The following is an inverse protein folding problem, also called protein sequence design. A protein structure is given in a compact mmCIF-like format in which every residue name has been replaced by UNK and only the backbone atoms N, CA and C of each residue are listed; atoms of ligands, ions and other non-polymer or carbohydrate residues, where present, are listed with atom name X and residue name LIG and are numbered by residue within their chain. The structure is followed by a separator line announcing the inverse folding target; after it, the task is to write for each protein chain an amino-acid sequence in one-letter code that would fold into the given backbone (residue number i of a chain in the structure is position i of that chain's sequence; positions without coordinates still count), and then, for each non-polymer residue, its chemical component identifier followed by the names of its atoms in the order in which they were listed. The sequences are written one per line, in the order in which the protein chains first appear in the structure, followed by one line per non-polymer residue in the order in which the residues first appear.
data_IF_503568350921
#
_entry.id   IF_503568350921
#
_cell.length_a   1.000
_cell.length_b   1.000
_cell.length_c   1.000
_cell.angle_alpha   90.00
_cell.angle_beta   90.00
_cell.angle_gamma   90.00
#
_symmetry.space_group_name_H-M   'P 1'
#
loop_
_entity.id
_entity.type
_entity.pdbx_description
1 polymer ?
#
# COMPACT_ATOMS: atom_id res chain seq x y z
N UNK A 1 -13.04 -0.57 -5.22
CA UNK A 1 -12.58 -0.89 -3.76
C UNK A 1 -13.01 -2.37 -3.26
N UNK A 2 -11.88 -3.26 -2.21
CA UNK A 2 -12.02 -4.43 -1.86
C UNK A 2 -13.38 -4.42 -0.92
N UNK A 3 -13.68 -6.01 -1.09
CA UNK A 3 -14.92 -5.71 0.32
C UNK A 3 -14.69 -6.86 1.31
N UNK A 4 -13.34 -7.67 1.40
CA UNK A 4 -13.05 -8.93 2.05
C UNK A 4 -11.18 -8.91 2.06
N UNK A 5 -11.11 -9.62 3.54
CA UNK A 5 -9.72 -9.23 3.82
C UNK A 5 -8.62 -10.43 2.57
N UNK A 6 -9.33 -11.20 1.48
CA UNK A 6 -8.39 -12.25 0.92
C UNK A 6 -7.89 -10.72 -0.23
N UNK A 7 -9.21 -10.20 -0.57
CA UNK A 7 -8.88 -9.12 -1.64
C UNK A 7 -8.11 -8.17 -1.20
N UNK A 8 -7.44 -7.94 -0.29
CA UNK A 8 -6.63 -6.44 0.56
C UNK A 8 -5.33 -8.03 0.18
N UNK A 9 -5.51 -9.23 0.85
CA UNK A 9 -4.25 -10.31 0.67
C UNK A 9 -3.43 -10.14 -0.45
N UNK A 10 -4.44 -10.16 -1.62
CA UNK A 10 -4.24 -10.71 -3.07
C UNK A 10 -3.38 -9.27 -4.01
N UNK A 11 -3.82 -8.38 -3.23
CA UNK A 11 -3.62 -6.59 -3.70
C UNK A 11 -1.78 -6.37 -2.96
N UNK A 12 -1.39 -7.10 -1.52
CA UNK A 12 -0.70 -6.74 -1.10
C UNK A 12 0.72 -8.09 -2.35
N UNK A 13 0.40 -8.82 -2.09
CA UNK A 13 0.70 -10.08 -3.02
C UNK A 13 1.19 -9.98 -4.22
N UNK A 14 0.42 -8.90 -4.85
CA UNK A 14 0.57 -8.90 -6.05
C UNK A 14 1.66 -7.46 -6.19
N UNK A 15 1.31 -6.45 -5.06
CA UNK A 15 2.49 -5.96 -5.06
C UNK A 15 3.78 -6.31 -4.97
N UNK A 16 3.87 -6.84 -3.87
CA UNK A 16 5.32 -7.44 -3.86
C UNK A 16 5.97 -8.37 -4.67
N UNK A 17 5.09 -8.60 -5.50
CA UNK A 17 5.21 -9.61 -7.28
C UNK A 17 5.76 -8.42 -8.00
N UNK A 18 5.19 -7.28 -7.72
CA UNK A 18 6.05 -5.95 -9.09
C UNK A 18 6.91 -5.91 -8.77
N UNK A 19 7.69 -5.45 -7.56
CA UNK A 19 8.93 -5.24 -7.42
C UNK A 19 9.59 -6.10 -8.20
N UNK A 20 9.53 -7.31 -8.23
CA UNK A 20 10.84 -8.82 -8.61
C UNK A 20 10.68 -8.51 -10.28
N UNK A 21 9.35 -7.99 -10.64
CA UNK A 21 9.37 -8.15 -12.37
C UNK A 21 8.80 -6.24 -12.85
N UNK A 22 9.92 -5.57 -13.06
CA UNK A 22 9.70 -4.13 -13.33
C UNK A 22 9.47 -4.29 -14.87
N UNK A 23 8.61 -5.29 -15.64
CA UNK A 23 8.69 -5.32 -16.62
C UNK A 23 7.17 -4.43 -16.62
N UNK A 24 6.56 -3.33 -16.03
CA UNK A 24 5.77 -2.47 -17.41
C UNK A 24 4.95 -1.08 -16.58
N UNK A 25 6.23 -0.03 -16.76
CA UNK A 25 6.25 1.10 -16.21
C UNK A 25 5.23 2.26 -16.49
N UNK A 26 3.85 1.67 -16.93
CA UNK A 26 2.95 2.54 -17.39
C UNK A 26 1.70 3.02 -16.83
N UNK A 27 1.18 1.85 -15.66
CA UNK A 27 0.18 1.60 -15.10
C UNK A 27 0.22 2.43 -13.59
N UNK A 28 -0.52 3.85 -13.42
CA UNK A 28 -0.49 4.72 -12.09
C UNK A 28 -0.74 3.18 -10.96
N UNK A 29 0.06 3.26 -10.08
CA UNK A 29 0.17 2.21 -9.29
C UNK A 29 -0.90 2.96 -8.06
N UNK A 30 -2.67 2.75 -8.37
CA UNK A 30 -3.46 3.32 -7.16
C UNK A 30 -4.18 2.25 -6.71
N UNK A 31 -3.80 2.60 -5.54
CA UNK A 31 -4.18 1.45 -3.99
C UNK A 31 -5.17 2.41 -3.50
N UNK A 32 -6.44 1.61 -3.65
CA UNK A 32 -7.58 2.35 -2.56
C UNK A 32 -8.15 3.57 -2.84
N UNK A 33 -7.73 4.55 -3.42
CA UNK A 33 -8.02 5.76 -4.35
C UNK A 33 -9.33 4.89 -5.20
N UNK A 34 -10.58 5.30 -5.10
CA UNK A 34 -11.59 5.47 -6.48
C UNK A 34 -12.05 7.07 -6.02
N UNK A 35 -12.13 7.53 -7.27
CA UNK A 35 -12.54 9.27 -7.40
C UNK A 35 -11.33 10.31 -8.06
N UNK A 36 -11.13 10.38 -8.55
CA UNK A 36 -10.07 11.59 -9.47
C UNK A 36 -10.55 13.20 -9.35
N UNK A 37 -11.74 13.12 -7.73
CA UNK A 37 -12.22 14.73 -7.31
C UNK A 37 -11.38 14.31 -6.38
N UNK A 38 -10.37 15.67 -6.88
CA UNK A 38 -9.48 16.10 -5.51
C UNK A 38 -9.90 16.48 -4.27
N UNK A 39 -11.32 16.09 -3.93
CA UNK A 39 -12.02 17.60 -2.74
C UNK A 39 -13.12 16.37 -2.33
N UNK A 40 -12.78 15.24 -2.55
CA UNK A 40 -13.50 13.93 -1.70
C UNK A 40 -12.67 13.65 -0.64
N UNK A 41 -13.34 13.72 1.08
CA UNK A 41 -12.33 13.45 2.06
C UNK A 41 -12.07 11.74 1.82
N UNK A 42 -11.22 11.17 2.81
CA UNK A 42 -10.78 10.18 2.36
C UNK A 42 -11.83 9.28 2.90
N UNK A 43 -12.56 8.23 2.54
CA UNK A 43 -13.37 7.10 3.03
C UNK A 43 -13.15 6.52 4.38
N UNK A 44 -13.96 6.19 4.96
CA UNK A 44 -13.14 4.94 6.12
C UNK A 44 -13.21 3.83 5.84
N UNK A 45 -13.79 3.50 5.00
CA UNK A 45 -13.47 2.14 3.91
C UNK A 45 -11.87 2.27 3.74
N UNK A 46 -11.78 3.45 2.84
CA UNK A 46 -10.20 3.68 2.40
C UNK A 46 -8.96 3.22 3.49
N UNK A 47 -9.63 3.73 4.89
CA UNK A 47 -8.39 3.73 6.02
C UNK A 47 -8.39 2.54 6.50
N UNK A 48 -9.67 1.79 6.01
CA UNK A 48 -9.57 0.55 7.13
C UNK A 48 -8.62 -0.37 5.95
N UNK A 49 -9.11 0.08 5.12
CA UNK A 49 -8.17 -0.99 3.72
C UNK A 49 -6.89 -0.95 4.03
N UNK A 50 -6.42 0.66 3.53
CA UNK A 50 -4.98 0.88 3.94
C UNK A 50 -4.63 0.17 5.49
N UNK A 51 -5.26 0.37 6.18
CA UNK A 51 -4.51 -0.28 7.68
C UNK A 51 -4.22 -1.88 7.67
N UNK A 52 -5.18 -2.85 6.91
CA UNK A 52 -5.37 -4.08 6.74
C UNK A 52 -3.91 -4.40 5.87
N UNK A 53 -4.25 -3.17 4.66
CA UNK A 53 -3.11 -3.83 3.57
C UNK A 53 -1.97 -3.69 4.34
N UNK A 54 -1.39 -2.60 4.88
CA UNK A 54 0.00 -2.45 5.89
C UNK A 54 -0.29 -3.66 7.00
N UNK A 55 -1.11 -3.59 7.90
CA UNK A 55 -0.58 -5.01 8.69
C UNK A 55 -0.61 -6.15 7.68
N UNK A 56 -0.93 -6.52 6.56
CA UNK A 56 -0.33 -8.07 6.06
C UNK A 56 0.92 -8.12 5.30
N UNK A 57 1.18 -6.42 4.87
CA UNK A 57 2.29 -6.14 4.08
C UNK A 57 3.47 -6.69 5.39
N UNK A 58 3.27 -6.18 5.91
CA UNK A 58 4.55 -6.21 7.61
C UNK A 58 4.76 -7.60 7.66
N UNK A 59 3.70 -8.13 7.96
CA UNK A 59 3.44 -9.56 8.00
C UNK A 59 4.60 -10.36 7.08
N UNK A 60 4.33 -10.10 5.88
CA UNK A 60 4.90 -11.05 4.84
C UNK A 60 6.24 -9.73 4.57
N UNK A 61 6.56 -8.97 4.48
CA UNK A 61 8.02 -8.01 5.12
C UNK A 61 9.06 -8.90 5.83
N UNK A 62 8.37 -9.23 7.12
CA UNK A 62 9.39 -10.02 8.18
C UNK A 62 9.12 -11.40 7.84
N UNK A 63 8.60 -12.36 7.12
CA UNK A 63 8.97 -13.48 6.41
C UNK A 63 9.49 -13.47 5.55
N UNK A 64 9.56 -12.75 4.39
CA UNK A 64 10.02 -12.75 3.43
C UNK A 64 11.85 -12.00 3.79
N UNK A 65 11.69 -11.78 5.17
CA UNK A 65 13.50 -10.73 5.30
C UNK A 65 13.71 -9.53 4.41
N UNK A 66 12.51 -9.06 3.90
CA UNK A 66 12.31 -7.89 2.85
C UNK A 66 12.75 -6.17 3.65
N UNK A 67 13.65 -5.99 2.97
CA UNK A 67 13.77 -4.32 3.75
C UNK A 67 12.83 -3.15 3.63
N UNK A 68 12.39 -2.92 4.80
CA UNK A 68 11.32 -2.25 5.30
C UNK A 68 11.66 -0.93 4.61
N UNK A 69 12.72 -0.03 4.56
CA UNK A 69 13.11 0.96 4.22
C UNK A 69 12.64 1.74 2.63
N UNK A 70 13.00 -0.21 2.05
CA UNK A 70 13.22 0.29 0.36
C UNK A 70 11.67 0.62 0.12
N UNK A 71 11.16 -0.68 0.90
CA UNK A 71 9.25 -0.77 0.26
C UNK A 71 8.46 0.36 0.87
N UNK A 72 8.87 1.24 1.71
CA UNK A 72 8.31 2.71 2.45
C UNK A 72 8.69 3.48 1.27
N UNK A 73 10.05 3.64 0.87
CA UNK A 73 10.64 4.99 0.04
C UNK A 73 9.43 4.27 -1.58
N UNK A 74 9.53 3.40 -1.71
CA UNK A 74 8.58 2.79 -2.74
C UNK A 74 6.81 3.50 -3.22
N UNK A 75 6.70 3.22 -1.73
CA UNK A 75 5.05 3.38 -1.60
C UNK A 75 4.97 4.83 -1.49
N UNK A 76 5.70 5.39 -0.85
CA UNK A 76 5.48 6.90 -0.89
C UNK A 76 5.65 7.38 -2.39
N UNK A 77 7.01 6.45 -3.03
CA UNK A 77 6.56 7.15 -4.18
C UNK A 77 5.78 7.40 -5.40
N UNK A 78 5.01 6.16 -5.21
CA UNK A 78 3.88 5.56 -5.92
C UNK A 78 2.67 6.11 -5.72
N UNK A 79 2.39 6.22 -4.34
CA UNK A 79 0.84 6.77 -3.47
C UNK A 79 1.08 8.35 -2.57
N UNK A 80 2.53 9.06 -2.71
CA UNK A 80 2.67 10.13 -1.93
C UNK A 80 2.21 10.19 -0.64
N UNK A 81 2.51 11.17 0.04
CA UNK A 81 3.09 11.26 1.23
C UNK A 81 1.68 11.26 2.67
N UNK A 82 0.84 11.80 1.62
CA UNK A 82 -0.81 11.59 2.22
C UNK A 82 -1.67 10.51 2.61
N UNK A 83 -0.89 9.15 1.61
CA UNK A 83 -1.48 8.47 1.55
C UNK A 83 -1.72 7.86 3.02
N UNK A 84 -2.64 7.19 3.45
CA UNK A 84 -2.98 6.16 4.49
C UNK A 84 -2.19 5.01 4.85
N UNK A 85 -1.46 4.39 3.58
CA UNK A 85 -0.36 3.33 3.83
C UNK A 85 0.49 3.59 4.37
N UNK A 86 0.81 5.04 3.73
CA UNK A 86 2.23 5.54 3.86
C UNK A 86 2.53 6.15 4.85
N UNK A 87 1.70 7.30 5.66
CA UNK A 87 1.27 7.66 7.43
C UNK A 87 1.44 6.09 8.20
N UNK A 88 0.91 5.52 7.89
CA UNK A 88 1.10 4.04 9.20
C UNK A 88 2.29 3.53 8.97
N UNK A 89 2.92 3.66 7.30
CA UNK A 89 4.38 2.75 7.32
C UNK A 89 5.43 3.60 8.10
N UNK A 90 5.37 5.21 8.11
CA UNK A 90 6.23 5.94 8.55
C UNK A 90 5.72 5.87 10.20
N UNK A 91 5.00 5.84 10.63
CA UNK A 91 4.34 5.89 12.23
C UNK A 91 5.35 4.73 12.70
N UNK A 92 5.27 3.53 11.95
CA UNK A 92 5.81 2.57 12.31
C UNK A 92 7.86 2.30 12.03
N UNK A 93 8.24 3.23 11.15
CA UNK A 93 9.81 3.30 11.01
C UNK A 93 9.93 4.74 12.15
N UNK A 94 9.12 5.51 12.81
CA UNK A 94 9.68 6.60 13.49
C UNK A 94 9.46 6.13 15.00
N UNK A 95 8.96 4.90 15.58
CA UNK A 95 9.23 4.01 16.85
C UNK A 95 10.38 3.47 16.71
#
# INVERSE_FOLDING_TARGET
MCEDRKCVEEIVDDYLKSLLRPQSANEKFKLFQDNEEEDEEIDEKTVANSYLFTEILIKRILNADLDLDFIFEDLKSKLGNSHPIVIFLKELLEE
#
